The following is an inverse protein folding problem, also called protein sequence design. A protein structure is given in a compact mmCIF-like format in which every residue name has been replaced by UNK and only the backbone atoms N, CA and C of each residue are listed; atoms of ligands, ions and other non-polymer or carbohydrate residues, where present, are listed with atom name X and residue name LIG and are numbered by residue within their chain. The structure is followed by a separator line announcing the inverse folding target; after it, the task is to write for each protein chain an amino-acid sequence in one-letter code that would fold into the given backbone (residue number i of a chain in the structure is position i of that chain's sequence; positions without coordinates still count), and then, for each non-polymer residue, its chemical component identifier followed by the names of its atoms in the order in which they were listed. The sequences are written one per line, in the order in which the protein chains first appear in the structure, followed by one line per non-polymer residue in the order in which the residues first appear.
data_IF_899865514070
#
_entry.id   IF_899865514070
#
_cell.length_a   1.000
_cell.length_b   1.000
_cell.length_c   1.000
_cell.angle_alpha   90.00
_cell.angle_beta   90.00
_cell.angle_gamma   90.00
#
_symmetry.space_group_name_H-M   'P 1'
#
loop_
_entity.id
_entity.type
_entity.pdbx_description
1 polymer ?
#
# COMPACT_ATOMS: atom_id res chain seq x y z
N UNK A 1 7.19 -19.79 4.96
CA UNK A 1 7.96 -19.77 3.43
C UNK A 1 6.72 -19.60 2.71
N UNK A 2 7.56 -18.31 1.47
CA UNK A 2 5.99 -17.88 0.75
C UNK A 2 6.24 -18.85 -0.24
N UNK A 3 4.58 -19.54 -1.50
CA UNK A 3 5.19 -20.18 -2.44
C UNK A 3 4.91 -19.29 -3.52
N UNK A 4 5.75 -19.76 -4.18
CA UNK A 4 5.96 -18.42 -6.08
C UNK A 4 6.03 -19.62 -7.32
N UNK A 5 5.28 -18.93 -8.11
CA UNK A 5 5.57 -19.47 -9.26
C UNK A 5 5.73 -18.99 -10.61
N UNK A 6 6.58 -19.57 -11.36
CA UNK A 6 6.83 -18.71 -12.77
C UNK A 6 5.78 -18.65 -13.62
N UNK A 7 5.32 -17.47 -14.24
CA UNK A 7 4.80 -16.88 -15.61
C UNK A 7 4.83 -17.55 -16.43
N UNK A 8 4.04 -18.33 -17.51
CA UNK A 8 4.19 -18.65 -18.95
C UNK A 8 4.62 -17.14 -19.26
N UNK A 9 5.19 -17.34 -20.81
CA UNK A 9 5.65 -16.10 -21.30
C UNK A 9 4.68 -15.08 -21.69
N UNK A 10 4.86 -14.16 -21.68
CA UNK A 10 4.23 -12.65 -22.00
C UNK A 10 5.25 -12.35 -23.30
N UNK A 11 4.55 -12.48 -24.97
CA UNK A 11 4.87 -11.68 -25.41
C UNK A 11 5.98 -10.46 -25.62
N UNK A 12 6.96 -11.05 -25.89
CA UNK A 12 8.17 -9.96 -25.97
C UNK A 12 9.38 -9.85 -24.22
N UNK A 13 8.73 -11.03 -23.78
CA UNK A 13 9.90 -11.14 -22.45
C UNK A 13 10.23 -12.18 -22.86
N UNK A 14 12.02 -12.19 -22.14
CA UNK A 14 12.70 -13.11 -22.34
C UNK A 14 12.83 -13.77 -21.53
N UNK A 15 12.36 -13.57 -19.74
CA UNK A 15 12.31 -14.68 -18.69
C UNK A 15 11.55 -14.41 -18.28
N UNK A 16 10.96 -15.70 -17.90
CA UNK A 16 9.23 -15.33 -17.06
C UNK A 16 9.46 -14.75 -15.60
N UNK A 17 8.87 -13.97 -15.09
CA UNK A 17 8.22 -13.25 -14.32
C UNK A 17 8.30 -14.16 -12.43
N UNK A 18 8.65 -13.75 -11.70
CA UNK A 18 8.23 -14.46 -10.19
C UNK A 18 7.24 -13.86 -9.67
N UNK A 19 5.95 -14.75 -9.18
CA UNK A 19 5.07 -14.63 -8.51
C UNK A 19 4.88 -15.13 -7.41
N UNK A 20 3.95 -14.43 -6.27
CA UNK A 20 3.54 -15.17 -5.25
C UNK A 20 2.17 -14.99 -4.82
N UNK A 21 1.84 -15.77 -4.07
CA UNK A 21 0.68 -16.05 -4.07
C UNK A 21 -0.25 -14.86 -2.97
N UNK A 22 0.84 -13.94 -2.87
CA UNK A 22 0.50 -12.36 -2.24
C UNK A 22 0.44 -11.55 -2.97
N UNK A 23 0.19 -11.48 -4.29
CA UNK A 23 0.12 -10.73 -5.43
C UNK A 23 1.21 -10.01 -5.43
N UNK A 24 2.51 -10.39 -5.35
CA UNK A 24 4.00 -9.40 -5.55
C UNK A 24 4.43 -10.34 -6.79
N UNK A 25 5.02 -9.60 -7.94
CA UNK A 25 5.56 -9.54 -8.49
C UNK A 25 7.55 -9.11 -8.93
N UNK A 26 7.87 -10.26 -9.02
CA UNK A 26 9.73 -9.50 -9.65
C UNK A 26 9.85 -10.04 -11.17
N UNK A 27 9.68 -9.12 -11.96
CA UNK A 27 10.24 -9.34 -13.29
C UNK A 27 12.03 -9.16 -13.23
N UNK A 28 12.77 -10.20 -13.50
CA UNK A 28 14.26 -9.48 -14.03
C UNK A 28 14.19 -9.51 -15.26
N UNK A 29 14.90 -8.65 -15.99
CA UNK A 29 15.55 -8.77 -17.32
C UNK A 29 16.48 -8.51 -17.84
N UNK A 30 17.22 -8.96 -19.03
CA UNK A 30 18.57 -9.05 -19.26
C UNK A 30 18.10 -8.91 -20.95
N UNK A 31 19.08 -8.22 -21.57
CA UNK A 31 18.41 -7.59 -22.98
C UNK A 31 18.22 -9.00 -24.61
N UNK A 32 16.78 -7.84 -25.08
CA UNK A 32 17.23 -7.65 -26.42
C UNK A 32 16.93 -6.19 -26.99
N UNK A 33 16.93 -4.92 -26.16
CA UNK A 33 16.54 -3.82 -26.57
C UNK A 33 16.78 -2.65 -25.77
N UNK A 34 18.04 -2.97 -24.94
CA UNK A 34 18.40 -1.79 -23.96
C UNK A 34 17.97 -1.63 -22.52
N UNK A 35 17.90 -2.50 -21.99
CA UNK A 35 17.47 -2.72 -20.32
C UNK A 35 19.34 -3.18 -19.57
N UNK A 36 19.49 -2.73 -18.26
CA UNK A 36 20.75 -2.01 -17.40
C UNK A 36 21.08 -3.78 -17.46
N UNK A 37 21.89 -4.55 -17.64
CA UNK A 37 22.39 -5.53 -17.68
C UNK A 37 23.95 -5.62 -18.52
N UNK A 38 24.94 -6.53 -17.60
CA UNK A 38 25.96 -6.85 -17.83
C UNK A 38 26.16 -8.60 -18.22
N UNK A 39 26.60 -8.94 -19.66
CA UNK A 39 27.41 -8.46 -20.73
C UNK A 39 26.09 -8.01 -21.37
N UNK A 40 25.98 -6.68 -22.35
CA UNK A 40 25.06 -6.03 -23.20
C UNK A 40 25.00 -6.97 -24.88
N UNK A 41 24.98 -8.03 -24.27
CA UNK A 41 24.04 -9.23 -25.10
C UNK A 41 23.04 -9.79 -24.97
N UNK A 42 22.17 -10.95 -25.52
CA UNK A 42 21.36 -11.70 -25.39
C UNK A 42 21.95 -12.76 -25.31
N UNK A 43 21.61 -13.45 -23.91
CA UNK A 43 22.10 -14.77 -23.58
C UNK A 43 20.99 -15.97 -23.16
N UNK A 44 21.55 -17.05 -23.21
CA UNK A 44 20.49 -17.94 -23.27
C UNK A 44 19.26 -18.11 -22.05
N UNK A 45 20.79 -17.73 -20.91
CA UNK A 45 20.04 -17.97 -19.70
C UNK A 45 19.87 -16.75 -18.91
N UNK A 46 18.92 -16.24 -18.15
CA UNK A 46 19.28 -15.27 -16.42
C UNK A 46 20.44 -14.90 -15.99
N UNK A 47 20.39 -16.76 -15.58
CA UNK A 47 21.81 -16.73 -14.85
C UNK A 47 23.46 -16.64 -15.27
N UNK A 48 23.31 -16.67 -16.55
CA UNK A 48 24.65 -16.50 -17.25
C UNK A 48 24.95 -14.83 -17.04
N UNK A 49 23.95 -13.50 -16.93
CA UNK A 49 24.29 -12.74 -16.85
C UNK A 49 24.72 -12.25 -15.05
N UNK A 50 25.69 -11.19 -15.44
CA UNK A 50 26.36 -10.53 -13.84
C UNK A 50 25.78 -9.94 -13.23
N UNK A 51 25.37 -9.25 -14.06
CA UNK A 51 23.96 -7.30 -13.81
C UNK A 51 22.68 -8.16 -14.34
N UNK A 52 21.74 -7.86 -13.79
CA UNK A 52 20.47 -7.80 -14.23
C UNK A 52 19.69 -6.19 -13.98
N UNK A 53 18.40 -6.06 -15.09
CA UNK A 53 17.35 -4.98 -14.62
C UNK A 53 16.20 -5.59 -13.66
N UNK A 54 15.76 -5.03 -12.49
CA UNK A 54 14.25 -5.91 -12.18
C UNK A 54 13.48 -4.89 -12.05
N UNK A 55 12.17 -5.02 -12.55
CA UNK A 55 11.02 -4.39 -11.81
C UNK A 55 10.34 -4.97 -10.76
N UNK A 56 9.53 -4.67 -9.69
CA UNK A 56 8.74 -4.82 -8.34
C UNK A 56 7.37 -4.59 -8.88
N UNK A 57 6.66 -5.05 -8.54
CA UNK A 57 5.13 -4.58 -8.73
C UNK A 57 4.08 -5.70 -7.12
N UNK A 58 3.48 -4.57 -6.63
CA UNK A 58 3.10 -4.83 -5.64
C UNK A 58 1.35 -5.64 -5.57
N UNK A 59 0.72 -6.13 -4.57
CA UNK A 59 -0.66 -6.36 -4.46
C UNK A 59 -1.82 -5.00 -5.02
N UNK A 60 -1.23 -3.71 -5.22
CA UNK A 60 -1.71 -2.83 -5.49
C UNK A 60 -1.29 -1.95 -6.88
N UNK A 61 -2.40 -1.20 -6.78
CA UNK A 61 -2.48 -0.58 -8.54
C UNK A 61 -1.02 0.60 -8.55
N UNK A 62 -0.42 0.86 -7.40
CA UNK A 62 0.42 2.11 -7.38
C UNK A 62 1.89 1.06 -7.42
N UNK A 63 2.55 2.31 -8.25
CA UNK A 63 3.92 1.43 -8.30
C UNK A 63 4.48 1.22 -6.98
N UNK A 64 5.64 0.10 -6.81
CA UNK A 64 6.41 0.10 -5.71
C UNK A 64 7.64 0.70 -5.41
N UNK A 65 7.72 1.69 -4.32
CA UNK A 65 8.39 2.43 -3.67
C UNK A 65 9.82 1.38 -3.31
N UNK A 66 10.82 0.69 -4.08
CA UNK A 66 11.93 -0.03 -3.23
C UNK A 66 12.30 0.45 -2.07
N UNK A 67 12.54 1.80 -1.43
CA UNK A 67 12.86 2.65 -0.04
C UNK A 67 12.31 1.85 1.17
N UNK A 68 10.98 1.39 0.80
CA UNK A 68 10.31 0.90 1.69
C UNK A 68 10.37 -0.44 2.31
N UNK A 69 10.23 -1.49 1.47
CA UNK A 69 10.95 -2.95 1.29
C UNK A 69 11.79 -3.06 2.04
N UNK A 70 12.78 -2.42 3.07
CA UNK A 70 14.25 -2.71 4.01
C UNK A 70 14.85 -3.42 3.32
N UNK A 71 15.30 -2.93 2.53
CA UNK A 71 16.45 -3.62 1.40
C UNK A 71 17.84 -3.14 1.94
N UNK A 72 18.88 -3.82 1.84
CA UNK A 72 20.26 -2.84 2.66
C UNK A 72 19.94 -1.64 1.78
N UNK A 73 21.11 -0.64 2.12
CA UNK A 73 21.01 1.20 1.30
C UNK A 73 21.61 0.80 0.13
N UNK A 74 23.01 0.04 0.01
CA UNK A 74 23.41 -0.03 -1.53
C UNK A 74 22.35 -0.60 -2.48
N UNK A 75 21.52 -1.52 -1.93
CA UNK A 75 20.30 -2.02 -2.92
C UNK A 75 19.33 -0.76 -3.41
N UNK A 76 18.67 -0.60 -1.95
CA UNK A 76 18.29 0.62 -2.52
C UNK A 76 18.24 1.59 -3.15
N UNK A 77 20.05 2.19 -3.50
CA UNK A 77 20.79 3.00 -4.23
C UNK A 77 20.54 3.08 -5.70
N UNK A 78 20.30 1.57 -6.31
CA UNK A 78 20.25 1.08 -7.46
C UNK A 78 19.03 1.15 -8.21
N UNK A 79 17.56 1.69 -7.50
CA UNK A 79 16.47 1.97 -7.89
C UNK A 79 16.42 3.09 -8.53
N UNK A 80 16.04 3.47 -9.32
CA UNK A 80 15.51 4.51 -10.62
C UNK A 80 14.48 5.51 -9.05
N UNK A 81 14.69 6.80 -9.04
CA UNK A 81 13.83 7.53 -8.06
C UNK A 81 12.18 7.65 -8.38
N UNK A 82 11.40 7.46 -7.57
CA UNK A 82 9.68 7.34 -7.94
C UNK A 82 9.53 8.48 -8.20
N UNK A 83 8.56 9.19 -9.13
CA UNK A 83 8.71 10.47 -9.29
C UNK A 83 6.88 10.46 -9.61
N UNK A 84 6.28 11.87 -9.22
CA UNK A 84 4.72 11.43 -9.01
C UNK A 84 4.41 12.23 -10.96
N UNK A 85 3.25 10.82 -11.17
CA UNK A 85 3.13 10.58 -12.78
C UNK A 85 4.22 10.01 -13.37
N UNK A 86 5.68 9.30 -12.81
CA UNK A 86 6.56 8.70 -13.36
C UNK A 86 6.33 7.33 -13.45
N UNK A 87 7.18 6.61 -14.15
CA UNK A 87 7.08 4.75 -14.60
C UNK A 87 7.19 4.42 -13.18
N UNK A 88 7.40 3.12 -13.06
CA UNK A 88 7.95 2.72 -12.00
C UNK A 88 9.26 2.42 -11.88
N UNK A 89 9.80 2.12 -10.36
CA UNK A 89 11.20 2.59 -9.88
C UNK A 89 11.36 1.24 -10.63
N UNK A 90 12.95 1.21 -11.44
CA UNK A 90 13.41 -0.02 -11.93
C UNK A 90 14.97 -0.26 -10.86
N UNK A 91 15.13 -1.29 -10.84
CA UNK A 91 16.51 -1.67 -10.19
C UNK A 91 17.49 -2.11 -11.67
N UNK A 92 18.78 -1.48 -11.55
CA UNK A 92 19.67 -1.34 -12.49
C UNK A 92 20.91 -1.47 -12.09
N UNK A 93 21.61 -2.59 -12.89
CA UNK A 93 22.59 -3.47 -13.03
C UNK A 93 23.18 -4.09 -11.14
N UNK A 94 21.50 -4.64 -11.00
CA UNK A 94 21.80 -5.30 -9.65
C UNK A 94 22.40 -7.12 -10.21
N UNK A 95 23.71 -7.33 -9.30
CA UNK A 95 24.03 -8.06 -8.83
C UNK A 95 23.07 -9.77 -8.47
N UNK A 96 23.52 -10.90 -9.04
CA UNK A 96 22.87 -12.32 -8.25
C UNK A 96 22.89 -12.07 -6.52
N UNK A 97 23.69 -11.69 -5.92
CA UNK A 97 23.73 -11.30 -4.42
C UNK A 97 22.36 -9.99 -3.79
N UNK A 98 22.57 -8.60 -4.68
CA UNK A 98 21.64 -8.16 -4.33
C UNK A 98 20.25 -8.84 -4.62
N UNK A 99 20.02 -9.52 -6.13
CA UNK A 99 18.59 -9.97 -6.56
C UNK A 99 18.21 -10.74 -5.29
N UNK A 100 18.71 -11.47 -4.73
CA UNK A 100 18.81 -12.67 -3.20
C UNK A 100 18.49 -11.82 -1.95
N UNK A 101 18.54 -10.62 -1.71
CA UNK A 101 18.23 -9.55 -1.13
C UNK A 101 16.94 -9.11 -1.61
N UNK A 102 16.77 -8.97 -2.85
CA UNK A 102 15.47 -8.00 -3.12
C UNK A 102 14.53 -9.38 -2.88
N UNK A 103 14.61 -10.48 -3.03
CA UNK A 103 13.52 -11.69 -2.83
C UNK A 103 13.66 -11.88 -1.86
N UNK A 104 14.46 -11.70 -0.44
CA UNK A 104 13.95 -11.85 0.77
C UNK A 104 13.53 -10.63 0.80
N UNK A 105 13.45 -9.06 0.83
CA UNK A 105 12.89 -8.20 0.88
C UNK A 105 11.17 -8.26 0.65
N UNK A 106 10.78 -9.32 -0.45
CA UNK A 106 9.24 -9.35 -0.84
C UNK A 106 9.12 -10.47 -0.49
N UNK A 107 9.62 -11.80 0.27
CA UNK A 107 9.30 -12.79 1.12
C UNK A 107 8.58 -12.04 2.36
N UNK A 108 9.41 -10.92 2.56
CA UNK A 108 9.00 -10.25 3.98
C UNK A 108 8.18 -9.30 3.87
N UNK A 109 7.66 -8.91 2.64
CA UNK A 109 6.81 -7.75 2.17
C UNK A 109 5.60 -8.55 1.88
N UNK A 110 5.76 -10.10 1.48
CA UNK A 110 4.23 -10.99 1.41
C UNK A 110 3.49 -11.16 2.85
N UNK A 111 4.44 -10.66 3.99
CA UNK A 111 4.02 -10.86 5.05
C UNK A 111 3.12 -9.10 5.82
N UNK A 112 3.31 -8.41 4.73
CA UNK A 112 3.41 -6.71 5.50
C UNK A 112 2.24 -6.34 4.39
N UNK A 113 0.95 -5.91 4.67
CA UNK A 113 -0.13 -5.38 3.40
C UNK A 113 0.51 -4.08 3.00
N UNK A 114 1.35 -3.73 3.39
CA UNK A 114 1.83 -2.13 2.81
C UNK A 114 3.39 -1.85 2.49
N UNK A 115 4.24 -3.26 2.68
CA UNK A 115 5.95 -2.75 2.64
C UNK A 115 5.65 -2.87 0.83
N UNK A 116 6.22 -1.72 0.34
CA UNK A 116 6.45 -1.10 -0.98
C UNK A 116 5.50 0.01 -1.37
N UNK A 117 4.92 0.43 -0.22
CA UNK A 117 3.69 1.47 -0.81
C UNK A 117 4.82 2.78 -0.11
N UNK A 118 4.67 3.75 -0.84
CA UNK A 118 5.19 5.19 -0.30
C UNK A 118 5.00 5.83 1.04
N UNK A 119 5.86 6.25 1.92
CA UNK A 119 5.49 6.97 3.21
C UNK A 119 4.28 8.14 2.67
N UNK A 120 3.28 8.27 3.98
CA UNK A 120 2.55 9.25 3.46
C UNK A 120 1.76 10.25 2.67
N UNK A 121 1.51 9.30 1.38
CA UNK A 121 1.34 9.85 -0.18
C UNK A 121 0.30 8.96 -0.77
N UNK A 122 0.45 7.62 -0.46
CA UNK A 122 -0.17 6.80 -1.52
C UNK A 122 -0.17 5.48 -1.12
N UNK A 123 -1.70 4.95 -1.41
CA UNK A 123 -1.58 3.40 -1.31
C UNK A 123 -3.69 3.54 -1.37
N UNK A 124 -4.15 4.82 -0.96
CA UNK A 124 -5.70 4.98 -0.38
C UNK A 124 -6.35 5.50 -1.62
N UNK A 125 -5.56 6.07 -2.80
CA UNK A 125 -6.26 7.26 -3.65
C UNK A 125 -6.83 5.96 -4.37
N UNK A 126 -7.91 6.14 -4.72
CA UNK A 126 -8.84 5.30 -5.62
C UNK A 126 -9.43 4.03 -4.67
N UNK A 127 -9.14 3.62 -3.35
CA UNK A 127 -9.56 2.98 -3.00
C UNK A 127 -10.88 2.70 -2.46
N UNK A 128 -12.05 2.00 -2.94
CA UNK A 128 -13.13 1.96 -2.22
C UNK A 128 -12.98 1.23 -0.85
N UNK A 129 -13.52 2.27 -0.02
CA UNK A 129 -14.02 1.64 1.58
C UNK A 129 -14.96 1.61 2.04
N UNK A 130 -15.23 0.77 3.05
CA UNK A 130 -17.14 0.26 3.28
C UNK A 130 -17.36 1.37 4.67
N UNK A 131 -18.16 1.56 4.81
CA UNK A 131 -18.87 2.27 6.20
C UNK A 131 -20.16 2.05 6.86
N UNK A 132 -20.46 1.16 7.60
CA UNK A 132 -21.34 0.72 8.27
C UNK A 132 -22.02 2.03 9.04
N UNK A 133 -23.90 2.22 9.00
CA UNK A 133 -24.12 2.95 9.67
C UNK A 133 -25.54 2.95 9.73
N UNK A 134 -26.61 3.41 10.33
CA UNK A 134 -27.88 3.31 10.35
C UNK A 134 -28.64 3.94 9.27
N UNK A 135 -29.37 3.48 8.72
CA UNK A 135 -30.97 3.70 7.27
C UNK A 135 -30.87 5.29 7.41
N UNK A 136 -30.93 6.12 8.68
CA UNK A 136 -31.28 7.50 8.38
C UNK A 136 -29.50 8.55 8.24
N UNK A 137 -28.62 8.23 8.85
CA UNK A 137 -27.80 8.70 9.05
C UNK A 137 -27.04 8.08 7.95
N UNK A 138 -27.05 7.10 6.99
CA UNK A 138 -26.58 6.82 5.19
C UNK A 138 -27.29 7.51 4.84
N UNK A 139 -28.44 7.95 4.92
CA UNK A 139 -29.19 9.11 4.12
C UNK A 139 -28.51 10.47 3.83
N UNK A 140 -28.41 10.74 4.92
CA UNK A 140 -28.02 11.92 5.25
C UNK A 140 -26.43 12.23 4.39
N UNK A 141 -26.06 11.54 4.90
CA UNK A 141 -24.54 11.08 4.18
C UNK A 141 -24.23 11.31 2.52
N UNK A 142 -25.01 10.36 2.36
CA UNK A 142 -25.47 10.84 0.35
C UNK A 142 -25.84 11.82 0.10
N UNK A 143 -26.65 12.44 0.41
CA UNK A 143 -27.59 13.95 0.35
C UNK A 143 -26.45 14.99 1.43
N UNK A 144 -25.90 15.14 1.95
CA UNK A 144 -25.12 16.14 2.65
C UNK A 144 -23.65 15.87 2.66
N UNK A 145 -23.55 14.38 2.41
CA UNK A 145 -21.56 13.68 2.69
C UNK A 145 -21.21 13.96 4.24
N UNK A 146 -20.02 13.38 3.83
CA UNK A 146 -19.50 12.85 5.60
C UNK A 146 -19.11 14.15 6.11
N UNK A 147 -19.58 14.24 7.65
CA UNK A 147 -19.66 15.09 8.77
C UNK A 147 -18.99 14.52 9.39
N UNK A 148 -16.82 14.59 9.70
CA UNK A 148 -15.98 14.17 10.69
C UNK A 148 -16.30 14.45 11.93
N UNK A 149 -16.83 15.40 12.37
CA UNK A 149 -17.39 16.30 13.69
C UNK A 149 -18.41 15.20 14.13
N UNK A 150 -19.63 14.31 13.24
CA UNK A 150 -20.68 14.09 13.83
C UNK A 150 -20.13 12.48 14.89
N UNK A 151 -19.17 11.87 14.25
CA UNK A 151 -18.58 10.55 14.71
C UNK A 151 -17.19 11.01 15.99
N UNK A 152 -17.73 10.66 17.27
CA UNK A 152 -17.03 11.13 18.62
C UNK A 152 -16.61 9.65 19.11
N UNK A 153 -17.03 8.36 18.72
CA UNK A 153 -16.83 7.40 19.70
C UNK A 153 -16.04 6.32 19.25
N UNK A 154 -15.04 6.87 18.62
CA UNK A 154 -14.29 5.19 17.63
C UNK A 154 -12.52 5.76 18.90
N UNK A 155 -11.93 4.54 18.79
CA UNK A 155 -10.45 4.37 19.51
C UNK A 155 -9.49 5.18 19.15
N UNK A 156 -9.48 5.73 17.60
CA UNK A 156 -8.68 6.64 17.57
C UNK A 156 -9.05 8.45 17.52
N UNK A 157 -10.18 8.60 18.26
CA UNK A 157 -10.74 10.09 18.27
C UNK A 157 -11.92 10.20 17.35
N UNK A 158 -12.16 11.27 17.43
CA UNK A 158 -13.18 11.84 16.32
C UNK A 158 -12.61 12.05 14.70
N UNK A 159 -13.74 10.87 14.08
CA UNK A 159 -13.35 10.34 13.08
C UNK A 159 -14.09 9.84 12.26
N UNK A 160 -13.97 9.26 11.13
CA UNK A 160 -15.13 8.47 10.08
C UNK A 160 -14.39 7.13 9.42
N UNK A 161 -14.77 6.27 10.50
CA UNK A 161 -14.42 4.88 10.35
C UNK A 161 -15.03 4.22 9.01
N UNK A 162 -14.19 3.74 8.63
CA UNK A 162 -14.41 2.51 7.53
C UNK A 162 -13.41 1.30 7.49
N UNK A 163 -14.20 0.53 6.67
CA UNK A 163 -13.67 -1.10 6.26
C UNK A 163 -13.13 -1.42 5.27
N UNK A 164 -12.04 -2.43 4.77
CA UNK A 164 -12.00 -2.66 3.22
C UNK A 164 -12.62 -3.87 2.76
N UNK A 165 -13.73 -4.28 3.36
CA UNK A 165 -14.66 -5.58 3.46
C UNK A 165 -15.56 -4.65 3.70
N UNK A 166 -16.93 -5.09 2.33
CA UNK A 166 -18.41 -4.58 3.16
C UNK A 166 -18.56 -5.38 4.32
N UNK A 167 -18.38 -6.71 4.46
CA UNK A 167 -18.83 -7.34 5.48
C UNK A 167 -18.49 -7.55 6.52
N UNK A 168 -17.16 -6.72 7.05
CA UNK A 168 -16.62 -6.35 8.05
C UNK A 168 -17.37 -4.99 8.75
N UNK A 169 -17.92 -3.91 7.65
CA UNK A 169 -17.91 -2.62 7.87
C UNK A 169 -19.22 -3.04 8.11
N UNK A 170 -20.17 -4.48 7.98
CA UNK A 170 -21.37 -4.81 8.26
C UNK A 170 -21.48 -5.31 9.66
N UNK A 171 -20.67 -6.22 10.17
CA UNK A 171 -19.85 -7.36 11.51
C UNK A 171 -20.09 -5.63 12.14
N UNK A 172 -19.44 -4.72 12.54
CA UNK A 172 -18.73 -3.68 12.99
C UNK A 172 -20.00 -3.11 13.67
N UNK A 173 -21.19 -3.06 12.99
CA UNK A 173 -22.19 -2.56 13.18
C UNK A 173 -23.39 -3.03 13.39
N UNK A 174 -23.65 -4.42 12.61
CA UNK A 174 -24.90 -5.22 13.06
C UNK A 174 -25.24 -5.30 14.14
N UNK A 175 -24.69 -5.48 15.18
CA UNK A 175 -24.91 -5.52 16.79
C UNK A 175 -26.10 -4.07 17.03
N UNK A 176 -26.10 -3.26 16.28
CA UNK A 176 -26.94 -2.06 15.99
C UNK A 176 -28.31 -2.18 15.32
N UNK A 177 -28.63 -3.82 14.72
CA UNK A 177 -29.89 -3.71 13.82
C UNK A 177 -31.19 -4.06 14.01
N UNK A 178 -31.13 -3.83 15.78
CA UNK A 178 -32.13 -4.64 16.17
C UNK A 178 -33.83 -3.82 15.64
N UNK A 179 -33.55 -2.55 15.62
CA UNK A 179 -34.47 -1.23 15.53
C UNK A 179 -34.97 -0.56 14.33
N UNK A 180 -34.56 -0.86 13.07
CA UNK A 180 -34.27 -0.62 11.65
C UNK A 180 -33.52 -0.67 10.68
N UNK A 181 -32.71 -1.65 10.73
CA UNK A 181 -31.75 -2.31 9.62
C UNK A 181 -30.44 -0.90 9.63
N UNK A 182 -29.36 -2.00 9.47
CA UNK A 182 -28.03 -1.24 9.09
C UNK A 182 -27.87 -1.27 7.69
N UNK A 183 -27.23 -0.26 7.26
CA UNK A 183 -26.94 0.01 5.82
C UNK A 183 -24.99 0.11 5.50
N UNK A 184 -25.21 -0.38 4.26
CA UNK A 184 -23.35 0.05 4.31
C UNK A 184 -22.82 0.74 2.82
N UNK A 185 -22.77 2.09 3.08
CA UNK A 185 -22.11 2.86 1.94
C UNK A 185 -20.71 2.87 1.32
N UNK A 186 -20.44 2.39 0.47
CA UNK A 186 -19.08 1.84 -0.40
C UNK A 186 -18.90 3.47 -1.10
N UNK A 187 -17.44 4.09 -0.37
CA UNK A 187 -17.10 5.45 -0.95
C UNK A 187 -15.36 5.30 -1.45
N UNK A 188 -14.76 6.18 -2.07
CA UNK A 188 -14.05 5.73 -3.14
C UNK A 188 -13.57 7.17 -2.29
N UNK A 189 -11.75 6.52 -1.65
CA UNK A 189 -10.88 7.70 -1.24
C UNK A 189 -10.33 8.09 -2.43
N UNK A 190 -10.02 9.75 -2.19
CA UNK A 190 -9.87 10.52 -3.34
C UNK A 190 -8.42 11.17 -3.17
N UNK A 191 -7.77 11.62 -4.34
CA UNK A 191 -6.95 11.50 -4.70
C UNK A 191 -6.08 13.18 -3.87
N UNK A 192 -4.76 12.36 -3.60
CA UNK A 192 -4.41 13.36 -2.41
C UNK A 192 -4.53 13.21 -0.58
N UNK A 193 -5.33 12.28 -0.94
CA UNK A 193 -5.81 12.19 0.82
C UNK A 193 -4.41 11.37 1.48
N UNK A 194 -4.12 12.15 2.93
CA UNK A 194 -3.17 11.67 3.56
C UNK A 194 -3.65 11.01 4.91
N UNK A 195 -3.98 9.37 4.46
CA UNK A 195 -4.29 8.76 5.04
C UNK A 195 -3.13 8.10 5.87
N UNK A 196 -2.29 8.03 7.30
CA UNK A 196 -1.53 7.00 7.77
C UNK A 196 -1.66 5.80 7.89
N UNK A 197 -0.80 4.63 7.35
CA UNK A 197 -1.36 3.41 8.04
C UNK A 197 -0.63 3.00 9.17
N UNK A 198 -0.97 2.43 9.98
CA UNK A 198 -0.24 2.56 11.78
C UNK A 198 0.32 1.28 11.73
N UNK A 199 0.18 0.59 10.35
CA UNK A 199 1.06 -0.89 10.59
C UNK A 199 2.24 -1.05 9.89
N UNK A 200 2.45 0.38 9.40
CA UNK A 200 3.45 1.01 8.37
C UNK A 200 4.36 1.31 9.82
N UNK A 201 5.65 1.54 9.43
CA UNK A 201 6.47 1.53 10.78
C UNK A 201 6.95 3.17 10.85
N UNK A 202 7.03 3.76 9.91
CA UNK A 202 7.20 4.98 9.36
C UNK A 202 5.92 6.25 9.44
N UNK A 203 4.91 5.39 9.36
CA UNK A 203 3.21 6.19 9.39
C UNK A 203 3.31 6.43 10.69
N UNK A 204 3.42 5.29 11.83
CA UNK A 204 3.44 4.61 13.16
C UNK A 204 4.18 6.52 13.74
N UNK A 205 5.98 6.39 13.30
CA UNK A 205 6.79 7.50 13.60
C UNK A 205 5.37 8.73 12.66
N UNK A 206 5.15 8.75 12.49
CA UNK A 206 4.36 10.13 12.53
C UNK A 206 3.45 10.65 12.80
N UNK A 207 2.63 9.62 13.12
CA UNK A 207 1.39 8.93 14.39
C UNK A 207 1.61 9.43 15.66
N UNK A 208 3.04 9.12 16.17
CA UNK A 208 3.21 8.98 17.12
C UNK A 208 3.88 10.25 17.66
N UNK A 209 4.94 10.54 16.64
CA UNK A 209 5.62 12.21 16.82
C UNK A 209 4.82 13.32 16.66
N UNK A 210 3.37 13.01 15.97
CA UNK A 210 2.52 14.40 15.96
C UNK A 210 2.03 14.61 17.11
N UNK A 211 2.16 13.77 18.28
CA UNK A 211 1.53 14.17 19.29
C UNK A 211 0.22 13.94 19.25
N UNK A 212 -0.55 12.92 18.05
CA UNK A 212 -1.95 13.03 17.83
C UNK A 212 -2.06 12.35 18.57
N UNK A 213 -1.06 11.01 18.85
CA UNK A 213 -2.29 9.39 19.62
C UNK A 213 -2.45 10.04 21.22
N UNK A 214 -1.87 11.32 21.79
CA UNK A 214 -2.12 11.25 23.12
C UNK A 214 -3.48 12.45 23.26
N UNK A 215 -3.76 12.30 22.01
CA UNK A 215 -4.91 14.30 22.03
C UNK A 215 -6.18 13.31 21.27
N UNK A 216 -6.34 12.02 20.80
CA UNK A 216 -7.23 11.56 20.34
C UNK A 216 -8.68 11.73 21.16
N UNK A 217 -8.95 12.39 21.94
CA UNK A 217 -9.90 12.37 23.16
C UNK A 217 -10.12 13.71 22.63
N UNK A 218 -9.58 14.86 22.83
CA UNK A 218 -9.68 16.30 22.52
C UNK A 218 -10.80 16.76 21.59
N UNK A 219 -11.63 17.78 22.25
CA UNK A 219 -12.47 18.09 21.02
C UNK A 219 -12.04 18.77 19.88
N UNK A 220 -12.73 19.06 18.98
CA UNK A 220 -11.63 19.28 17.57
C UNK A 220 -10.25 18.40 17.28
N UNK A 221 -10.22 17.41 17.91
CA UNK A 221 -9.24 16.45 17.05
C UNK A 221 -8.77 16.52 15.63
N UNK A 222 -9.96 15.90 14.70
CA UNK A 222 -9.94 16.33 13.67
C UNK A 222 -9.84 17.54 13.04
N UNK A 223 -9.75 18.89 13.16
CA UNK A 223 -8.77 19.72 12.84
C UNK A 223 -7.27 19.70 13.54
N UNK A 224 -6.96 19.16 14.55
CA UNK A 224 -5.52 18.84 14.90
C UNK A 224 -4.68 17.88 14.07
N UNK A 225 -5.51 16.48 13.67
CA UNK A 225 -4.88 15.95 12.82
C UNK A 225 -4.46 16.64 11.21
N UNK A 226 -5.80 17.37 11.06
CA UNK A 226 -5.25 18.37 9.86
C UNK A 226 -4.20 19.27 9.50
N UNK A 227 -4.22 19.90 10.62
CA UNK A 227 -2.96 20.80 10.92
C UNK A 227 -1.45 19.79 11.28
N UNK A 228 -1.45 18.37 11.53
CA UNK A 228 -0.03 17.52 11.58
C UNK A 228 -0.28 16.98 10.05
N UNK A 229 -1.20 17.62 9.24
CA UNK A 229 -0.97 16.64 7.91
C UNK A 229 -1.28 15.31 7.58
N UNK A 230 -2.65 14.80 8.37
CA UNK A 230 -3.08 13.88 8.67
C UNK A 230 -4.48 13.92 8.42
N UNK A 231 -5.27 13.44 7.30
CA UNK A 231 -6.35 13.25 6.86
C UNK A 231 -6.92 11.84 7.49
N UNK A 232 -6.37 11.06 7.50
CA UNK A 232 -7.10 9.65 8.56
C UNK A 232 -6.04 9.03 9.10
N UNK A 233 -6.51 7.81 9.27
CA UNK A 233 -5.46 6.58 9.74
C UNK A 233 -6.23 5.40 9.78
N UNK A 234 -5.38 4.71 9.52
CA UNK A 234 -5.80 3.44 9.30
C UNK A 234 -5.10 2.40 10.21
N UNK A 235 -5.53 1.80 10.68
CA UNK A 235 -5.16 0.06 11.83
C UNK A 235 -6.09 -1.08 11.45
N UNK A 236 -5.20 -2.33 11.98
CA UNK A 236 -6.04 -3.35 12.03
C UNK A 236 -5.90 -3.74 12.96
N UNK A 237 -7.04 -3.06 14.09
CA UNK A 237 -7.23 -3.15 15.41
C UNK A 237 -8.30 -4.60 15.59
N UNK A 238 -7.92 -5.96 15.20
CA UNK A 238 -8.62 -7.04 15.72
C UNK A 238 -8.64 -7.03 16.96
#
# INVERSE_FOLDING_TARGET
MSTYRTMAEAPGRLFPARTWDAGWSLSLQADAAGYACAPRRRLDRLEDYAEVEALIAGPFPQPVDPTTLGLPEAVAARFTPLEPGGGPALGLNLTWAEVGALIAAIDRACLSPNAGVPPGRIGWAGRDVYHGTDAGSARDILENGVRIDASHKGYLGQGFYVAEEAGLALSNYAEFSDEGGGSVLALTITDGARILDLRNAEDAKIWTGSALAARVSEDGFARLARRAGVDGAYDRSV
#
